data_IF_400908612111
#
_entry.id   IF_400908612111
#
_cell.length_a   1.000
_cell.length_b   1.000
_cell.length_c   1.000
_cell.angle_alpha   90.00
_cell.angle_beta   90.00
_cell.angle_gamma   90.00
#
_symmetry.space_group_name_H-M   'P 1'
#
loop_
_entity.id
_entity.type
_entity.pdbx_description
1 polymer ?
#
# COMPACT_ATOMS: atom_id res chain seq x y z
N UNK A 1 35.01 -33.04 -30.87
CA UNK A 1 34.05 -32.42 -29.60
C UNK A 1 34.19 -33.93 -28.48
N UNK A 2 34.80 -33.69 -27.20
CA UNK A 2 34.37 -34.42 -26.28
C UNK A 2 33.57 -35.43 -25.60
N UNK A 3 33.15 -36.31 -25.11
CA UNK A 3 31.44 -36.78 -24.57
C UNK A 3 30.86 -35.43 -23.87
N UNK A 4 32.21 -34.97 -22.50
CA UNK A 4 32.01 -34.04 -21.53
C UNK A 4 31.54 -32.95 -22.12
N UNK A 5 31.99 -32.14 -23.15
CA UNK A 5 31.60 -30.82 -23.75
C UNK A 5 30.23 -30.81 -24.33
N UNK A 6 29.70 -32.04 -24.78
CA UNK A 6 28.47 -31.86 -25.58
C UNK A 6 27.71 -32.15 -24.84
N UNK A 7 28.01 -32.87 -23.57
CA UNK A 7 27.24 -32.77 -22.19
C UNK A 7 26.92 -31.44 -21.86
N UNK A 8 28.09 -30.90 -21.90
CA UNK A 8 28.03 -29.31 -20.96
C UNK A 8 27.55 -28.43 -21.93
N UNK A 9 27.61 -28.56 -23.05
CA UNK A 9 26.73 -27.79 -24.43
C UNK A 9 24.76 -27.88 -24.17
N UNK A 10 24.92 -29.16 -24.15
CA UNK A 10 23.55 -29.48 -23.95
C UNK A 10 22.68 -29.10 -22.97
N UNK A 11 23.21 -28.84 -21.34
CA UNK A 11 22.73 -28.56 -20.50
C UNK A 11 23.03 -27.28 -20.39
N UNK A 12 23.83 -26.63 -20.81
CA UNK A 12 23.65 -25.13 -20.89
C UNK A 12 22.47 -24.49 -22.11
N UNK A 13 22.25 -25.43 -22.81
CA UNK A 13 20.89 -25.34 -24.31
C UNK A 13 19.73 -25.60 -23.61
N UNK A 14 19.51 -26.55 -22.50
CA UNK A 14 18.51 -26.67 -22.21
C UNK A 14 18.09 -25.65 -20.80
N UNK A 15 19.43 -25.02 -20.43
CA UNK A 15 19.46 -24.10 -18.89
C UNK A 15 18.98 -22.48 -19.80
N UNK A 16 18.78 -22.05 -20.96
CA UNK A 16 19.00 -21.23 -21.86
C UNK A 16 17.69 -21.64 -21.99
N UNK A 17 16.70 -22.64 -22.77
CA UNK A 17 15.30 -22.98 -22.68
C UNK A 17 14.44 -22.85 -21.99
N UNK A 18 14.87 -23.51 -20.64
CA UNK A 18 14.16 -22.82 -19.53
C UNK A 18 13.81 -21.83 -18.99
N UNK A 19 14.89 -20.66 -18.98
CA UNK A 19 15.44 -19.41 -19.10
C UNK A 19 14.12 -18.57 -19.84
N UNK A 20 14.05 -19.02 -20.96
CA UNK A 20 13.55 -18.34 -22.15
C UNK A 20 12.13 -18.68 -22.20
N UNK A 21 11.57 -19.84 -22.01
CA UNK A 21 9.95 -20.00 -21.27
C UNK A 21 10.11 -19.12 -20.54
N UNK A 22 10.66 -19.63 -19.32
CA UNK A 22 10.17 -18.44 -17.63
C UNK A 22 10.25 -17.10 -18.22
N UNK A 23 10.72 -16.67 -19.11
CA UNK A 23 10.58 -15.19 -19.19
C UNK A 23 9.74 -15.05 -20.07
N UNK A 24 9.15 -16.14 -21.09
CA UNK A 24 7.59 -15.83 -21.90
C UNK A 24 6.56 -16.06 -21.40
N UNK A 25 6.63 -16.63 -20.15
CA UNK A 25 5.24 -17.31 -18.84
C UNK A 25 5.11 -15.76 -18.80
N UNK A 26 6.57 -15.66 -18.03
CA UNK A 26 6.40 -14.44 -17.28
C UNK A 26 6.03 -12.99 -17.98
N UNK A 27 5.92 -12.71 -19.32
CA UNK A 27 6.00 -12.07 -19.81
C UNK A 27 4.39 -12.09 -20.40
N UNK A 28 3.34 -12.88 -20.32
CA UNK A 28 2.42 -13.29 -21.07
C UNK A 28 1.83 -13.07 -19.50
N UNK A 29 2.02 -13.16 -18.40
CA UNK A 29 1.37 -13.11 -17.06
C UNK A 29 1.25 -11.62 -17.09
N UNK A 30 2.29 -10.65 -17.11
CA UNK A 30 2.28 -9.18 -16.89
C UNK A 30 1.56 -8.58 -17.73
N UNK A 31 1.60 -8.75 -19.17
CA UNK A 31 0.83 -8.57 -20.26
C UNK A 31 -1.42 -9.05 -19.64
N UNK A 32 -1.34 -9.78 -19.32
CA UNK A 32 -2.66 -10.46 -19.36
C UNK A 32 -3.10 -9.25 -17.82
N UNK A 33 -2.08 -9.27 -17.09
CA UNK A 33 -2.33 -8.25 -15.53
C UNK A 33 -2.24 -7.11 -15.71
N UNK A 34 -1.56 -6.78 -17.23
CA UNK A 34 -1.88 -5.01 -17.22
C UNK A 34 -2.96 -4.43 -17.75
N UNK A 35 -3.81 -5.58 -18.67
CA UNK A 35 -4.49 -5.32 -19.60
C UNK A 35 -5.99 -4.58 -18.76
N UNK A 36 -6.29 -4.82 -17.37
CA UNK A 36 -7.46 -3.56 -17.38
C UNK A 36 -7.01 -2.28 -16.71
N UNK A 37 -5.66 -1.75 -16.36
CA UNK A 37 -4.68 -0.69 -16.44
C UNK A 37 -4.81 0.07 -17.57
N UNK A 38 -4.42 -1.06 -18.67
CA UNK A 38 -4.59 -0.58 -20.22
C UNK A 38 -5.95 0.38 -20.86
N UNK A 39 -6.86 -0.66 -20.31
CA UNK A 39 -8.29 -0.09 -21.05
C UNK A 39 -8.63 0.88 -20.31
N UNK A 40 -8.89 1.19 -18.55
CA UNK A 40 -8.51 1.95 -18.34
C UNK A 40 -7.97 3.50 -18.93
N UNK A 41 -7.21 3.66 -19.02
CA UNK A 41 -5.98 4.29 -19.98
C UNK A 41 -6.30 4.91 -21.39
N UNK A 42 -6.88 3.74 -21.78
CA UNK A 42 -7.65 3.97 -23.24
C UNK A 42 -8.70 4.53 -22.78
N UNK A 43 -10.04 4.23 -22.05
CA UNK A 43 -11.30 4.88 -21.92
C UNK A 43 -10.70 6.34 -21.55
N UNK A 44 -9.88 6.89 -21.06
CA UNK A 44 -9.40 8.15 -19.98
C UNK A 44 -9.30 9.54 -21.50
N UNK A 45 -9.12 8.72 -22.50
CA UNK A 45 -8.58 9.68 -23.70
C UNK A 45 -9.91 9.27 -24.59
N UNK A 46 -11.08 8.57 -23.90
CA UNK A 46 -12.17 8.70 -25.27
C UNK A 46 -13.39 9.54 -24.79
N UNK A 47 -14.16 10.17 -25.44
CA UNK A 47 -15.57 10.39 -25.46
C UNK A 47 -16.55 9.28 -25.04
N UNK A 48 -17.70 9.61 -23.91
CA UNK A 48 -18.26 8.61 -24.05
C UNK A 48 -18.80 7.76 -25.40
N UNK A 49 -19.32 8.34 -25.92
CA UNK A 49 -19.79 8.02 -27.82
C UNK A 49 -19.11 7.48 -28.32
N UNK A 50 -17.77 7.83 -28.07
CA UNK A 50 -16.41 6.75 -28.94
C UNK A 50 -16.53 5.50 -28.31
N UNK A 51 -16.63 5.67 -27.07
CA UNK A 51 -16.86 4.06 -25.91
C UNK A 51 -17.79 3.32 -26.37
N UNK A 52 -19.19 4.00 -26.54
CA UNK A 52 -20.13 3.46 -26.71
C UNK A 52 -20.37 2.79 -27.98
N UNK A 53 -19.88 3.33 -29.29
CA UNK A 53 -18.94 2.92 -30.52
C UNK A 53 -18.56 1.78 -30.09
N UNK A 54 -16.97 1.65 -30.07
CA UNK A 54 -16.02 1.30 -30.54
C UNK A 54 -15.51 0.39 -29.23
N UNK A 55 -16.29 0.52 -28.50
CA UNK A 55 -15.59 -0.11 -27.37
C UNK A 55 -14.23 0.71 -26.41
N UNK A 56 -14.10 0.17 -25.22
CA UNK A 56 -12.81 0.30 -24.43
C UNK A 56 -11.69 -0.02 -25.07
N UNK A 57 -11.69 -1.16 -25.91
CA UNK A 57 -10.32 -1.98 -26.16
C UNK A 57 -9.85 -1.30 -27.49
N UNK A 58 -10.43 -0.62 -28.01
CA UNK A 58 -9.95 -0.14 -29.35
C UNK A 58 -9.17 1.21 -29.19
N UNK A 59 -8.59 1.41 -29.70
CA UNK A 59 -7.35 2.66 -29.84
C UNK A 59 -8.37 4.22 -30.04
N UNK A 60 -8.00 5.49 -29.30
CA UNK A 60 -8.66 6.66 -29.39
C UNK A 60 -8.51 6.91 -30.75
N UNK A 61 -9.54 7.82 -31.25
CA UNK A 61 -9.54 7.99 -32.57
C UNK A 61 -8.98 9.46 -32.55
N UNK A 62 -9.01 10.12 -31.15
CA UNK A 62 -8.11 11.44 -30.58
C UNK A 62 -7.89 11.01 -29.68
N UNK A 63 -6.89 12.03 -28.78
CA UNK A 63 -6.53 12.16 -27.62
C UNK A 63 -7.48 13.03 -27.26
N UNK A 64 -8.70 12.82 -26.28
CA UNK A 64 -9.55 13.70 -25.52
C UNK A 64 -9.25 14.06 -24.14
N UNK A 65 -8.40 15.10 -23.55
CA UNK A 65 -8.25 15.45 -22.39
C UNK A 65 -8.90 16.40 -21.85
N UNK A 66 -10.07 16.72 -22.51
CA UNK A 66 -11.68 17.20 -21.86
C UNK A 66 -11.70 16.42 -20.42
N UNK A 67 -11.88 14.97 -20.40
CA UNK A 67 -12.08 14.25 -19.79
C UNK A 67 -11.18 14.23 -18.27
N UNK A 68 -10.26 14.83 -18.14
CA UNK A 68 -9.00 14.94 -17.12
C UNK A 68 -8.94 15.97 -16.87
N UNK A 69 -9.62 17.41 -17.56
CA UNK A 69 -9.98 18.75 -17.22
C UNK A 69 -10.93 18.80 -15.96
N UNK A 70 -12.59 18.12 -16.91
CA UNK A 70 -13.73 17.98 -15.92
C UNK A 70 -13.20 16.53 -14.81
N UNK A 71 -12.94 15.94 -14.43
CA UNK A 71 -12.34 15.09 -13.64
C UNK A 71 -11.63 15.80 -12.69
N UNK A 72 -10.79 16.98 -12.96
CA UNK A 72 -10.36 17.67 -11.97
C UNK A 72 -10.84 18.63 -11.25
N UNK A 73 -12.46 19.32 -12.20
CA UNK A 73 -12.95 20.40 -12.18
C UNK A 73 -14.39 20.11 -11.39
N UNK A 74 -15.05 19.66 -12.10
CA UNK A 74 -16.51 19.09 -12.10
C UNK A 74 -16.37 17.84 -11.02
N UNK A 75 -15.12 17.09 -11.49
CA UNK A 75 -15.19 15.70 -10.31
C UNK A 75 -14.58 16.19 -9.28
N UNK A 76 -13.94 17.08 -8.89
CA UNK A 76 -13.41 17.91 -7.57
C UNK A 76 -11.96 16.81 -7.25
N UNK A 77 -11.74 16.19 -8.18
CA UNK A 77 -10.29 15.84 -8.37
C UNK A 77 -9.23 16.06 -6.69
N UNK A 78 -9.05 17.40 -7.68
CA UNK A 78 -8.04 18.05 -6.50
C UNK A 78 -8.22 18.11 -4.85
N UNK A 79 -9.75 18.22 -4.74
CA UNK A 79 -9.87 18.20 -3.48
C UNK A 79 -10.13 16.69 -2.73
N UNK A 80 -10.09 15.53 -3.61
CA UNK A 80 -10.88 14.37 -2.68
C UNK A 80 -8.94 13.65 -2.82
N UNK A 81 -8.08 13.85 -3.77
CA UNK A 81 -6.68 13.65 -3.51
C UNK A 81 -5.91 14.56 -2.35
N UNK A 82 -6.33 15.93 -2.22
CA UNK A 82 -5.72 16.62 -0.50
C UNK A 82 -6.30 15.48 0.15
N UNK A 83 -7.51 15.35 0.53
CA UNK A 83 -8.06 14.36 1.47
C UNK A 83 -7.21 13.07 1.85
N UNK A 84 -7.39 12.62 0.59
CA UNK A 84 -6.80 11.44 0.72
C UNK A 84 -5.17 11.19 1.02
N UNK A 85 -4.28 12.46 0.37
CA UNK A 85 -3.01 12.81 1.71
C UNK A 85 -3.10 13.06 2.68
N UNK A 86 -4.15 13.73 3.35
CA UNK A 86 -4.29 14.76 4.30
C UNK A 86 -4.84 13.62 5.50
N UNK A 87 -5.36 12.12 5.51
CA UNK A 87 -5.72 11.02 5.77
C UNK A 87 -4.50 10.01 5.54
N UNK A 88 -4.02 9.54 4.31
CA UNK A 88 -3.17 8.65 4.28
C UNK A 88 -1.76 8.64 4.87
N UNK A 89 -0.91 10.03 4.62
CA UNK A 89 0.07 10.29 5.30
C UNK A 89 0.42 10.18 6.99
N UNK A 90 -0.25 11.23 7.47
CA UNK A 90 -0.15 10.37 8.91
C UNK A 90 -1.19 9.65 9.70
N UNK A 91 -1.58 8.92 8.68
CA UNK A 91 -2.20 7.15 9.39
C UNK A 91 -1.18 6.59 8.97
N UNK A 92 -0.41 6.84 8.11
CA UNK A 92 1.03 6.04 7.70
C UNK A 92 1.90 6.19 8.57
N UNK A 93 2.45 7.51 8.98
CA UNK A 93 3.40 7.57 10.28
C UNK A 93 3.01 7.12 11.27
N UNK A 94 1.62 7.35 11.67
CA UNK A 94 1.37 7.14 12.80
C UNK A 94 1.17 5.63 13.02
N UNK A 95 0.50 4.69 12.02
CA UNK A 95 0.57 3.63 12.58
C UNK A 95 1.91 2.79 12.52
N UNK A 96 3.48 3.37 11.70
CA UNK A 96 5.02 3.03 11.58
C UNK A 96 5.27 2.73 13.13
N UNK A 97 4.49 4.29 13.52
CA UNK A 97 5.37 5.07 15.13
C UNK A 97 4.91 4.05 15.48
N UNK A 98 3.77 3.44 16.34
CA UNK A 98 2.96 2.70 17.48
C UNK A 98 3.68 1.32 16.93
N UNK A 99 3.58 0.99 15.69
CA UNK A 99 4.03 -0.69 15.57
C UNK A 99 5.62 -0.40 15.85
N UNK A 100 6.83 0.40 15.56
CA UNK A 100 7.64 0.29 16.40
C UNK A 100 8.08 0.57 17.54
N UNK A 101 7.36 1.15 18.13
CA UNK A 101 7.28 1.46 19.91
C UNK A 101 7.02 0.03 20.51
N UNK A 102 6.06 -0.89 19.62
CA UNK A 102 5.44 -1.81 20.23
C UNK A 102 6.21 -3.07 19.65
N UNK A 103 6.80 -2.96 18.25
CA UNK A 103 7.84 -3.79 18.08
C UNK A 103 8.96 -3.85 18.79
N UNK A 104 9.56 -3.13 18.85
CA UNK A 104 10.87 -2.93 19.97
C UNK A 104 10.74 -3.11 21.52
N UNK A 105 9.90 -2.50 21.79
CA UNK A 105 9.56 -2.99 23.22
C UNK A 105 9.21 -4.44 23.26
N UNK A 106 8.37 -5.16 22.61
CA UNK A 106 8.33 -6.59 22.65
C UNK A 106 9.25 -7.63 22.19
N UNK A 107 10.10 -7.42 21.18
CA UNK A 107 11.25 -7.65 21.00
C UNK A 107 12.53 -7.44 21.41
N UNK A 108 12.30 -6.60 22.29
CA UNK A 108 14.27 -6.01 22.95
C UNK A 108 13.86 -6.12 24.39
N UNK A 109 12.88 -5.88 24.95
CA UNK A 109 12.43 -5.39 26.29
C UNK A 109 11.67 -6.27 27.14
N UNK A 110 12.06 -7.63 27.15
CA UNK A 110 11.72 -8.63 27.61
C UNK A 110 11.00 -8.84 28.88
N UNK A 111 9.68 -8.78 29.40
CA UNK A 111 8.67 -9.14 30.75
C UNK A 111 7.61 -9.95 30.42
N UNK A 112 7.16 -10.30 31.52
CA UNK A 112 6.16 -11.14 31.75
C UNK A 112 4.73 -10.88 30.48
N UNK A 113 4.50 -11.55 30.10
CA UNK A 113 3.36 -11.51 29.11
C UNK A 113 3.30 -10.82 27.74
N UNK A 114 4.85 -10.65 27.29
CA UNK A 114 5.11 -9.76 26.33
C UNK A 114 4.38 -11.00 25.08
N UNK A 115 4.78 -12.22 25.33
CA UNK A 115 4.34 -13.13 24.30
C UNK A 115 2.27 -12.62 23.90
N UNK A 116 2.01 -12.97 25.00
CA UNK A 116 0.63 -12.75 24.90
C UNK A 116 -0.10 -11.58 24.72
N UNK A 117 0.50 -10.40 24.50
CA UNK A 117 0.10 -9.55 25.10
C UNK A 117 0.81 -9.31 23.16
N UNK A 118 1.87 -9.71 22.65
CA UNK A 118 2.48 -9.83 21.10
C UNK A 118 1.12 -10.38 20.36
N UNK A 119 0.66 -11.81 20.92
CA UNK A 119 -0.42 -12.68 20.02
C UNK A 119 -1.69 -11.63 20.53
N UNK A 120 -2.03 -11.28 21.49
CA UNK A 120 -3.57 -10.33 21.21
C UNK A 120 -3.50 -9.38 20.01
N UNK A 121 -1.86 -8.73 19.92
CA UNK A 121 -2.45 -7.37 19.31
C UNK A 121 -1.89 -8.29 17.95
N UNK A 122 -1.71 -8.96 17.37
CA UNK A 122 -1.51 -9.44 15.89
C UNK A 122 -3.23 -9.98 16.01
N UNK A 123 -3.66 -10.94 17.04
CA UNK A 123 -4.91 -11.23 16.46
C UNK A 123 -5.94 -10.33 15.79
N UNK A 124 -5.53 -9.18 16.03
CA UNK A 124 -5.71 -7.90 15.65
C UNK A 124 -6.20 -8.03 13.80
N UNK A 125 -5.17 -8.67 12.81
CA UNK A 125 -5.40 -9.08 11.90
C UNK A 125 -6.36 -9.54 11.32
N UNK A 126 -7.03 -10.54 12.44
CA UNK A 126 -7.91 -11.45 12.09
C UNK A 126 -9.27 -11.13 11.84
N UNK A 127 -9.49 -10.13 12.50
CA UNK A 127 -11.15 -9.47 12.82
C UNK A 127 -11.20 -8.32 11.89
N UNK A 128 -12.63 -9.05 10.79
CA UNK A 128 -13.21 -8.48 9.88
C UNK A 128 -13.23 -7.17 10.00
N UNK A 129 -13.20 -5.81 9.32
CA UNK A 129 -13.12 -4.45 9.72
C UNK A 129 -14.86 -4.09 9.75
N UNK A 130 -15.39 -5.50 8.85
CA UNK A 130 -17.41 -5.25 9.07
C UNK A 130 -17.89 -5.21 10.37
N UNK A 131 -17.39 -5.68 11.54
CA UNK A 131 -17.72 -6.44 12.23
C UNK A 131 -17.87 -5.32 13.30
N UNK A 132 -17.00 -4.68 13.18
CA UNK A 132 -16.96 -3.17 13.46
C UNK A 132 -17.34 -1.72 13.10
N UNK A 133 -18.17 -2.05 12.38
CA UNK A 133 -18.20 -0.77 11.98
C UNK A 133 -19.40 -0.18 12.27
N UNK A 134 -20.62 -0.52 12.78
CA UNK A 134 -21.38 0.29 13.63
C UNK A 134 -21.31 0.58 14.98
N UNK A 135 -20.31 -0.56 15.64
CA UNK A 135 -19.71 -0.17 16.77
C UNK A 135 -19.06 1.28 16.63
N UNK A 136 -17.77 1.03 15.71
CA UNK A 136 -16.80 2.54 15.54
C UNK A 136 -17.86 3.63 15.12
N UNK A 137 -18.67 3.74 13.87
CA UNK A 137 -19.44 5.07 13.60
C UNK A 137 -20.29 5.15 14.73
N UNK A 138 -20.93 4.19 15.49
CA UNK A 138 -21.91 5.13 17.02
C UNK A 138 -20.71 5.73 17.81
N UNK A 139 -19.21 5.38 18.28
CA UNK A 139 -18.35 5.98 19.24
C UNK A 139 -17.81 7.28 18.51
N UNK A 140 -17.30 7.30 17.26
CA UNK A 140 -16.71 8.69 16.68
C UNK A 140 -18.05 9.48 16.49
N UNK A 141 -19.34 8.99 15.96
CA UNK A 141 -20.29 9.99 15.92
C UNK A 141 -20.40 10.75 17.35
N UNK A 142 -20.62 9.76 18.27
CA UNK A 142 -20.46 10.08 19.97
C UNK A 142 -19.62 11.15 20.63
N UNK A 143 -18.64 10.78 19.90
CA UNK A 143 -17.01 11.75 19.94
C UNK A 143 -16.94 13.18 19.16
N UNK A 144 -18.07 13.34 18.27
CA UNK A 144 -17.82 14.32 17.31
C UNK A 144 -16.76 14.29 16.30
N UNK A 145 -16.15 13.09 15.79
CA UNK A 145 -15.21 12.88 15.14
C UNK A 145 -16.19 12.31 13.65
N UNK A 146 -17.27 12.23 13.35
CA UNK A 146 -17.81 11.63 12.56
C UNK A 146 -17.82 12.97 11.57
N UNK A 147 -17.77 13.08 9.81
CA UNK A 147 -17.59 13.76 9.14
C UNK A 147 -16.00 14.55 9.19
N UNK A 148 -15.19 13.82 9.69
CA UNK A 148 -13.79 14.38 10.13
C UNK A 148 -12.84 13.42 9.20
N UNK A 149 -11.84 13.68 8.47
CA UNK A 149 -10.56 13.22 8.47
C UNK A 149 -10.05 12.46 9.39
N UNK A 150 -10.26 13.44 10.26
CA UNK A 150 -9.58 12.47 12.10
C UNK A 150 -10.10 11.01 12.08
N UNK A 151 -10.96 10.89 11.62
CA UNK A 151 -12.04 10.06 12.26
C UNK A 151 -11.63 8.77 11.05
N UNK A 152 -11.03 8.83 9.75
CA UNK A 152 -10.43 8.05 9.03
C UNK A 152 -8.73 7.85 9.61
N UNK A 153 -7.98 8.72 10.23
CA UNK A 153 -6.53 9.09 10.42
C UNK A 153 -6.67 7.84 11.44
N UNK A 154 -7.08 7.99 12.45
CA UNK A 154 -7.55 7.52 13.65
C UNK A 154 -7.51 5.92 13.50
N UNK A 155 -9.18 5.81 12.98
CA UNK A 155 -9.07 4.05 12.29
C UNK A 155 -7.83 3.76 11.67
N UNK A 156 -7.27 4.30 10.76
CA UNK A 156 -5.96 3.52 10.17
C UNK A 156 -5.29 3.52 10.67
N UNK A 157 -4.40 4.20 11.84
CA UNK A 157 -3.36 4.25 12.43
C UNK A 157 -3.86 2.70 13.30
N UNK A 158 -4.94 2.46 14.66
CA UNK A 158 -5.63 1.58 14.77
C UNK A 158 -5.50 0.13 14.19
N UNK A 159 -5.93 -0.08 13.02
CA UNK A 159 -5.72 -0.95 12.22
C UNK A 159 -4.57 -1.44 11.56
N UNK A 160 -3.46 -0.40 11.21
CA UNK A 160 -2.25 -0.53 10.79
C UNK A 160 -1.26 -0.83 12.27
N UNK A 161 -1.76 -1.11 13.32
CA UNK A 161 -0.74 -1.34 14.39
C UNK A 161 -0.65 -2.45 14.14
N UNK A 162 -1.36 -3.36 14.20
CA UNK A 162 -0.73 -5.19 14.33
C UNK A 162 -0.13 -5.64 12.98
N UNK A 163 0.06 -5.13 12.05
CA UNK A 163 0.53 -5.24 11.02
C UNK A 163 2.43 -4.80 11.09
N UNK A 164 2.26 -3.55 11.37
CA UNK A 164 3.66 -2.87 11.80
C UNK A 164 4.09 -3.20 13.10
N UNK A 165 3.46 -3.73 14.33
CA UNK A 165 3.92 -4.66 15.10
C UNK A 165 4.86 -5.97 15.06
N UNK A 166 4.08 -6.72 13.86
CA UNK A 166 4.29 -7.98 13.57
C UNK A 166 5.59 -7.70 12.76
N UNK A 167 5.60 -6.90 12.01
CA UNK A 167 7.15 -6.79 10.87
C UNK A 167 8.29 -6.25 11.58
N UNK A 168 8.01 -4.79 12.68
CA UNK A 168 8.65 -4.34 13.04
C UNK A 168 9.81 -5.43 14.51
N UNK A 169 8.62 -6.02 15.09
CA UNK A 169 8.76 -7.16 16.19
C UNK A 169 9.72 -8.19 15.46
N UNK A 170 9.94 -8.45 14.44
CA UNK A 170 10.67 -9.73 13.27
C UNK A 170 11.89 -9.07 13.48
N UNK A 171 11.85 -7.76 12.80
CA UNK A 171 12.48 -7.43 12.44
C UNK A 171 14.34 -7.00 13.38
N UNK A 172 13.45 -6.03 14.31
CA UNK A 172 14.38 -5.70 15.57
C UNK A 172 14.89 -7.15 16.18
N UNK A 173 14.03 -8.18 16.52
CA UNK A 173 14.80 -9.73 16.62
C UNK A 173 15.63 -10.09 15.88
N UNK A 174 15.92 -9.65 14.54
CA UNK A 174 16.69 -10.52 13.74
C UNK A 174 18.29 -9.60 14.39
N UNK A 175 18.17 -8.38 14.96
CA UNK A 175 19.57 -7.40 14.95
C UNK A 175 19.70 -8.23 16.16
N UNK A 176 21.35 -8.70 15.80
CA UNK A 176 21.93 -9.09 17.05
C UNK A 176 21.69 -8.14 18.62
N UNK A 177 21.72 -8.84 19.86
CA UNK A 177 21.16 -8.20 21.14
C UNK A 177 22.62 -7.09 21.55
N UNK A 178 24.10 -7.94 21.19
CA UNK A 178 25.43 -7.34 21.43
C UNK A 178 25.20 -5.66 20.65
N UNK A 179 24.87 -5.58 19.84
CA UNK A 179 24.56 -4.53 19.20
C UNK A 179 23.80 -3.09 19.73
N UNK A 180 22.60 -3.68 20.45
CA UNK A 180 21.57 -3.00 21.63
C UNK A 180 23.04 -3.08 23.86
N UNK A 181 23.40 -4.17 23.84
CA UNK A 181 24.46 -3.79 24.52
C UNK A 181 25.43 -3.39 24.88
N UNK A 182 26.03 -2.82 24.10
CA UNK A 182 27.16 -1.99 23.47
C UNK A 182 27.05 -0.73 24.14
N UNK A 183 25.49 -0.58 23.08
CA UNK A 183 24.74 0.65 23.08
C UNK A 183 24.36 1.39 24.86
N UNK A 184 24.44 0.07 25.27
CA UNK A 184 24.41 0.66 26.79
C UNK A 184 25.53 0.69 27.47
N UNK A 185 26.39 -0.07 27.36
CA UNK A 185 27.50 0.60 28.26
C UNK A 185 27.98 1.70 27.50
N UNK A 186 28.13 2.35 26.56
CA UNK A 186 28.09 3.28 25.47
C UNK A 186 27.39 4.91 26.55
N UNK A 187 26.36 4.40 27.42
CA UNK A 187 25.62 5.25 28.49
C UNK A 187 24.35 5.63 27.26
N UNK A 188 23.79 4.98 26.37
CA UNK A 188 22.83 5.53 25.33
C UNK A 188 21.40 4.96 26.12
N UNK A 189 20.78 6.04 26.44
CA UNK A 189 19.32 5.92 26.83
C UNK A 189 18.56 5.21 26.00
N UNK A 190 17.55 4.00 26.06
CA UNK A 190 17.13 3.27 25.50
C UNK A 190 16.46 3.77 24.11
N UNK A 191 15.32 5.36 24.30
CA UNK A 191 14.95 5.89 23.38
C UNK A 191 16.25 6.36 22.44
N UNK A 192 17.45 6.56 22.61
CA UNK A 192 18.63 7.44 21.71
C UNK A 192 19.12 5.80 21.54
N UNK A 193 18.73 4.30 21.98
CA UNK A 193 19.20 3.20 21.06
C UNK A 193 18.12 3.20 20.10
N UNK A 194 16.89 3.17 20.40
CA UNK A 194 16.02 2.91 19.49
C UNK A 194 16.17 3.72 18.10
N UNK A 195 16.27 5.16 18.42
CA UNK A 195 16.12 6.14 17.27
C UNK A 195 17.82 6.44 16.68
N UNK A 196 18.37 5.68 16.84
CA UNK A 196 19.90 6.40 16.53
C UNK A 196 20.52 5.03 15.86
N UNK A 197 20.00 3.65 16.55
CA UNK A 197 20.82 2.62 16.19
C UNK A 197 19.59 1.45 15.62
N UNK A 198 18.96 1.31 16.14
CA UNK A 198 18.02 0.10 15.90
C UNK A 198 17.17 0.63 14.53
N UNK A 199 16.56 1.56 14.38
CA UNK A 199 16.03 2.15 13.37
C UNK A 199 16.59 2.26 12.41
N UNK A 200 17.81 2.81 12.40
CA UNK A 200 18.49 3.04 10.77
C UNK A 200 18.55 1.77 10.52
N UNK A 201 18.93 0.46 11.51
CA UNK A 201 19.17 -0.73 11.30
C UNK A 201 18.28 -1.37 10.31
N UNK A 202 17.02 -1.07 10.49
CA UNK A 202 15.69 -1.07 10.04
C UNK A 202 14.99 -0.31 8.85
N UNK A 203 16.04 0.86 8.27
CA UNK A 203 15.28 0.92 7.24
C UNK A 203 14.79 0.26 5.91
N UNK A 204 14.71 -0.82 5.81
CA UNK A 204 14.24 -1.44 4.67
C UNK A 204 12.99 -1.65 5.26
N UNK A 205 12.61 -2.72 6.29
CA UNK A 205 11.24 -2.95 7.20
C UNK A 205 10.53 -1.52 6.72
N UNK A 206 11.23 0.08 7.06
CA UNK A 206 10.28 0.89 7.49
C UNK A 206 9.73 1.30 6.20
N UNK A 207 10.63 1.15 5.19
CA UNK A 207 10.17 1.25 3.67
C UNK A 207 9.30 0.22 2.98
N UNK A 208 8.96 -1.08 3.36
CA UNK A 208 8.42 -1.97 2.99
C UNK A 208 6.78 -1.92 3.73
N UNK A 209 6.90 -1.28 4.86
CA UNK A 209 5.46 -0.49 5.82
C UNK A 209 5.08 0.69 5.50
N UNK A 210 5.72 1.40 4.83
CA UNK A 210 5.18 2.61 4.46
C UNK A 210 4.72 2.48 3.14
N UNK A 211 5.21 1.34 2.21
CA UNK A 211 4.83 0.98 0.57
C UNK A 211 3.57 0.52 0.86
N UNK A 212 3.24 -0.47 2.04
CA UNK A 212 2.21 -1.63 2.24
C UNK A 212 1.13 -0.28 2.64
N UNK A 213 1.24 0.71 4.18
CA UNK A 213 0.22 1.29 4.39
C UNK A 213 0.01 2.36 3.85
N UNK A 214 0.78 2.87 3.25
CA UNK A 214 0.18 3.98 2.35
C UNK A 214 -0.35 3.25 0.83
N UNK A 215 -0.06 2.34 0.72
CA UNK A 215 -1.57 1.54 -0.24
C UNK A 215 -2.47 1.00 -0.14
N UNK A 216 -2.48 0.80 1.22
CA UNK A 216 -3.97 0.49 1.94
C UNK A 216 -4.57 1.32 2.31
N UNK A 217 -3.99 2.82 2.79
CA UNK A 217 -5.08 3.51 3.28
C UNK A 217 -5.75 4.32 2.30
N UNK A 218 -4.63 4.59 1.13
CA UNK A 218 -4.98 5.62 -0.06
C UNK A 218 -5.65 4.80 -1.11
N UNK A 219 -6.10 3.48 -0.78
CA UNK A 219 -6.90 2.56 -1.81
C UNK A 219 -7.87 3.00 -0.74
N UNK A 220 -8.10 3.05 0.42
CA UNK A 220 -9.55 2.49 1.73
C UNK A 220 -10.50 3.09 0.82
N UNK A 221 -11.98 2.32 0.64
CA UNK A 221 -12.89 2.91 0.13
C UNK A 221 -14.25 2.84 1.45
N UNK A 222 -14.09 2.00 1.94
CA UNK A 222 -15.41 1.15 3.28
C UNK A 222 -15.08 2.00 4.23
N UNK A 223 -13.63 2.77 5.34
CA UNK A 223 -14.01 3.51 5.75
C UNK A 223 -14.59 4.84 5.53
N UNK A 224 -13.78 5.49 4.53
CA UNK A 224 -14.29 7.03 3.93
C UNK A 224 -15.95 6.90 3.24
N UNK A 225 -16.84 5.78 2.83
CA UNK A 225 -17.99 6.02 2.44
C UNK A 225 -19.07 5.66 4.35
N UNK A 226 -18.34 5.30 4.83
CA UNK A 226 -19.33 5.29 6.11
C UNK A 226 -18.94 6.42 7.24
N UNK A 227 -17.92 6.81 7.50
CA UNK A 227 -17.48 8.14 8.17
C UNK A 227 -17.09 9.22 7.49
N UNK A 228 -17.55 9.97 6.15
CA UNK A 228 -17.43 10.51 5.67
C UNK A 228 -19.07 10.74 5.21
N UNK A 229 -19.45 11.69 4.91
CA UNK A 229 -20.91 12.45 4.66
C UNK A 229 -21.15 13.88 3.74
N UNK A 230 -19.93 14.57 3.89
CA UNK A 230 -19.75 15.94 2.93
C UNK A 230 -19.01 15.52 2.12
N UNK A 231 -18.85 16.16 0.91
CA UNK A 231 -18.74 16.23 -0.36
C UNK A 231 -17.47 16.77 0.07
N UNK A 232 -17.09 18.06 -0.18
CA UNK A 232 -15.93 18.60 0.76
C UNK A 232 -14.50 17.65 1.46
N UNK A 233 -15.31 16.44 2.07
CA UNK A 233 -13.99 15.72 2.47
C UNK A 233 -13.82 14.33 2.36
N UNK A 234 -14.89 14.02 1.04
CA UNK A 234 -14.35 12.60 0.40
C UNK A 234 -13.18 12.27 -0.22
N UNK A 235 -12.98 11.37 0.17
CA UNK A 235 -11.73 10.72 -0.29
C UNK A 235 -11.38 10.42 -1.60
N UNK A 236 -10.35 10.04 -2.73
CA UNK A 236 -10.58 9.61 -3.92
C UNK A 236 -11.07 8.85 -4.24
N UNK A 237 -11.09 7.80 -3.32
CA UNK A 237 -11.85 6.80 -3.94
C UNK A 237 -13.25 6.68 -4.24
N UNK A 238 -13.82 7.20 -3.04
CA UNK A 238 -15.58 7.97 -2.80
C UNK A 238 -15.90 8.76 -3.86
N UNK A 239 -14.68 9.59 -4.10
CA UNK A 239 -15.11 10.54 -5.29
C UNK A 239 -15.37 10.01 -6.57
N UNK A 240 -14.49 8.70 -6.90
CA UNK A 240 -14.16 7.94 -7.77
C UNK A 240 -15.46 7.30 -8.05
N UNK A 241 -15.98 6.78 -7.29
CA UNK A 241 -17.21 5.92 -7.16
C UNK A 241 -18.80 6.65 -7.17
N UNK A 242 -18.88 8.02 -7.21
CA UNK A 242 -19.48 9.22 -7.03
C UNK A 242 -19.83 9.31 -8.44
N UNK A 243 -18.94 9.32 -8.87
CA UNK A 243 -18.87 9.65 -10.69
C UNK A 243 -19.65 8.87 -11.55
N UNK A 244 -20.48 8.01 -11.26
CA UNK A 244 -21.57 6.77 -11.32
C UNK A 244 -23.14 7.57 -11.59
N UNK A 245 -23.13 8.46 -12.38
CA UNK A 245 -24.30 8.53 -12.53
C UNK A 245 -25.42 8.10 -12.78
N UNK A 246 -26.77 8.67 -12.05
CA UNK A 246 -27.89 7.60 -12.09
C UNK A 246 -28.43 7.24 -13.16
N UNK A 247 -27.98 7.70 -14.28
CA UNK A 247 -28.64 7.31 -15.57
C UNK A 247 -27.43 7.54 -16.73
N UNK A 248 -26.39 7.89 -16.64
CA UNK A 248 -24.98 7.86 -17.56
C UNK A 248 -24.10 8.03 -16.81
N UNK A 249 -23.21 6.89 -17.34
CA UNK A 249 -21.78 6.76 -16.53
C UNK A 249 -20.89 7.46 -17.84
N UNK A 250 -20.36 8.18 -17.24
CA UNK A 250 -18.94 9.09 -18.15
C UNK A 250 -17.63 8.24 -18.20
N UNK A 251 -17.62 7.21 -18.50
CA UNK A 251 -16.74 6.57 -18.36
C UNK A 251 -15.49 7.05 -18.86
N UNK A 252 -15.08 8.25 -19.37
CA UNK A 252 -13.97 8.96 -19.88
C UNK A 252 -13.30 9.37 -18.87
N UNK A 253 -14.45 9.95 -18.16
CA UNK A 253 -14.37 10.94 -16.65
C UNK A 253 -13.99 10.30 -15.51
N UNK A 254 -14.47 9.24 -15.64
CA UNK A 254 -14.28 8.34 -14.08
C UNK A 254 -13.30 7.68 -15.11
N UNK A 255 -12.38 7.16 -15.96
CA UNK A 255 -11.15 6.47 -16.04
C UNK A 255 -10.39 7.79 -16.00
N UNK A 256 -9.99 8.66 -16.61
CA UNK A 256 -9.61 10.10 -15.90
C UNK A 256 -8.82 10.09 -14.72
N UNK A 257 -10.28 10.27 -13.65
CA UNK A 257 -10.10 10.27 -12.15
C UNK A 257 -9.28 8.89 -11.52
N UNK A 258 -9.46 7.99 -12.33
CA UNK A 258 -8.61 6.51 -11.54
C UNK A 258 -7.57 6.47 -12.34
N UNK A 259 -7.23 7.08 -13.27
CA UNK A 259 -5.12 7.52 -13.62
C UNK A 259 -5.01 8.73 -12.59
N UNK A 260 -5.40 9.74 -12.21
CA UNK A 260 -5.31 10.83 -11.11
C UNK A 260 -4.87 9.93 -9.87
N UNK A 261 -5.85 8.84 -9.38
CA UNK A 261 -6.11 8.21 -8.12
C UNK A 261 -4.60 7.08 -8.67
N UNK A 262 -4.15 6.82 -9.22
CA UNK A 262 -2.94 5.60 -9.69
C UNK A 262 -2.05 6.43 -9.25
N UNK A 263 -1.58 7.72 -9.58
CA UNK A 263 -0.18 8.06 -10.09
C UNK A 263 0.94 8.23 -8.49
N UNK A 264 -0.32 8.67 -7.14
CA UNK A 264 0.73 8.31 -5.94
C UNK A 264 1.26 7.07 -5.82
N UNK A 265 0.48 6.46 -5.80
CA UNK A 265 0.78 4.78 -5.32
C UNK A 265 1.63 3.92 -5.86
N UNK A 266 1.68 4.32 -7.62
CA UNK A 266 2.98 4.36 -8.35
C UNK A 266 4.03 4.80 -8.34
N UNK A 267 3.95 6.33 -8.06
CA UNK A 267 5.00 7.07 -7.23
C UNK A 267 5.89 6.25 -5.93
N UNK A 268 5.13 6.08 -5.01
CA UNK A 268 5.60 5.31 -3.82
C UNK A 268 6.37 3.72 -4.07
N UNK A 269 5.48 3.17 -4.74
CA UNK A 269 5.81 2.01 -5.49
C UNK A 269 7.24 2.03 -6.09
N UNK A 270 7.45 2.97 -6.87
CA UNK A 270 8.69 3.34 -7.35
C UNK A 270 9.98 3.49 -6.92
N UNK A 271 9.86 4.90 -5.67
CA UNK A 271 10.80 5.29 -4.88
C UNK A 271 11.42 4.31 -3.90
N UNK A 272 10.44 3.02 -3.09
CA UNK A 272 10.47 1.98 -2.37
C UNK A 272 10.86 0.95 -3.07
N UNK A 273 10.82 0.46 -4.15
CA UNK A 273 10.77 -1.05 -4.75
C UNK A 273 12.20 -1.56 -4.28
N UNK A 274 13.52 -0.60 -4.47
CA UNK A 274 14.40 -1.31 -4.39
C UNK A 274 14.76 -1.54 -3.12
N UNK A 275 14.37 -1.02 -1.94
CA UNK A 275 14.02 -1.44 -0.27
C UNK A 275 13.21 -3.15 -0.52
N UNK A 276 11.68 -3.02 -1.35
CA UNK A 276 11.12 -4.18 -1.28
C UNK A 276 11.73 -5.52 -1.30
N UNK A 277 12.49 -4.99 -2.91
CA UNK A 277 13.54 -6.44 -3.41
C UNK A 277 14.52 -6.65 -2.59
N UNK A 278 14.98 -5.80 -1.93
CA UNK A 278 15.87 -6.46 -0.66
C UNK A 278 15.28 -7.11 0.69
N UNK A 279 14.37 -6.53 1.10
CA UNK A 279 13.49 -6.91 2.38
C UNK A 279 13.35 -8.58 2.40
N UNK A 280 12.84 -8.65 0.67
CA UNK A 280 12.58 -10.36 0.36
C UNK A 280 13.64 -11.06 0.63
N UNK A 281 14.80 -10.57 -0.12
CA UNK A 281 16.11 -11.46 -0.19
C UNK A 281 16.54 -11.91 1.33
N UNK A 282 16.59 -10.67 2.44
CA UNK A 282 17.38 -11.02 3.29
C UNK A 282 16.06 -12.38 3.98
N UNK A 283 15.04 -12.74 3.89
CA UNK A 283 13.90 -13.83 4.57
C UNK A 283 14.36 -15.05 3.87
N UNK A 284 15.16 -14.77 2.24
CA UNK A 284 15.31 -16.04 1.97
C UNK A 284 16.65 -17.05 2.22
N UNK A 285 17.73 -16.18 2.97
CA UNK A 285 19.09 -16.80 2.75
C UNK A 285 18.90 -17.16 4.65
N UNK A 286 18.15 -18.25 4.41
CA UNK A 286 18.43 -19.12 5.68
C UNK A 286 19.06 -20.44 4.47
N UNK A 287 20.16 -20.93 5.16
CA UNK A 287 20.78 -21.78 4.29
C UNK A 287 22.15 -22.09 5.10
#
# INVERSE_FOLDING_TARGET
MSAPQAAEARAERQRRVMVALFYGVLTVIVLLYSLPSIGVLLASFKSTAEIAQDGVWNLPRSLNFDNYVEAWVAGNAATYIRNTFLVTVPATLGSIAMGVLVGYTLSKLRFRGSDALFVFIVAGLFFPPQIVLIPLFRLFNALGLYDTLWALILIHIAFGIPICTLIMKNFFAAVPTAIREAAIIDGASEWQILLRVMLPLCLPALAVLATLQFTWIWNDFLWPVIMIRSNEMRTVMVGLSSLKGQYSVAYGVQSSMAVYASIPTLLVFVFFQKYFIRGLTLGSVKG
#
